data_IF_925528864374
#
_entry.id   IF_925528864374
#
_cell.length_a   1.000
_cell.length_b   1.000
_cell.length_c   1.000
_cell.angle_alpha   90.00
_cell.angle_beta   90.00
_cell.angle_gamma   90.00
#
_symmetry.space_group_name_H-M   'P 1'
#
loop_
_entity.id
_entity.type
_entity.pdbx_description
1 polymer ?
#
# COMPACT_ATOMS: atom_id res chain seq x y z
N UNK A 1 24.09 -14.05 0.39
CA UNK A 1 24.70 -13.01 2.01
C UNK A 1 23.55 -11.81 1.62
N UNK A 2 22.86 -11.05 2.49
CA UNK A 2 21.84 -9.97 2.38
C UNK A 2 23.16 -8.88 1.62
N UNK A 3 22.19 -7.90 0.52
CA UNK A 3 22.78 -6.94 0.01
C UNK A 3 22.58 -5.45 0.97
N UNK A 4 23.07 -4.92 1.57
CA UNK A 4 23.12 -3.38 2.01
C UNK A 4 21.86 -2.82 1.28
N UNK A 5 22.19 -2.58 -0.26
CA UNK A 5 20.75 -2.15 -1.03
C UNK A 5 19.80 -2.67 -0.52
N UNK A 6 19.45 -4.18 -0.74
CA UNK A 6 18.39 -4.50 -0.12
C UNK A 6 17.38 -3.90 1.19
N UNK A 7 18.24 -3.57 2.49
CA UNK A 7 18.32 -3.81 3.76
C UNK A 7 17.76 -1.71 3.30
N UNK A 8 18.28 -1.13 2.67
CA UNK A 8 18.02 0.17 2.66
C UNK A 8 16.75 0.33 1.79
N UNK A 9 17.03 -0.37 0.96
CA UNK A 9 15.78 -0.45 0.10
C UNK A 9 13.84 -1.00 0.85
N UNK A 10 14.04 -1.51 1.90
CA UNK A 10 13.23 -1.57 2.29
C UNK A 10 12.83 -0.91 3.26
N UNK A 11 14.00 -0.28 3.95
CA UNK A 11 13.73 0.85 5.00
C UNK A 11 13.26 2.23 4.32
N UNK A 12 13.57 2.48 3.05
CA UNK A 12 12.70 3.56 2.33
C UNK A 12 11.40 3.12 1.97
N UNK A 13 11.34 1.89 1.54
CA UNK A 13 9.57 2.00 1.08
C UNK A 13 8.87 1.45 1.69
N UNK A 14 8.89 0.71 3.59
CA UNK A 14 8.52 1.03 4.69
C UNK A 14 8.18 2.36 5.27
N UNK A 15 8.94 3.01 5.20
CA UNK A 15 9.06 4.49 5.66
C UNK A 15 8.15 4.93 4.63
N UNK A 16 8.22 4.93 3.50
CA UNK A 16 7.11 5.79 2.42
C UNK A 16 6.22 5.44 3.05
N UNK A 17 5.35 4.27 2.06
CA UNK A 17 4.52 3.15 2.89
C UNK A 17 3.89 3.76 4.24
N UNK A 18 4.39 3.95 5.12
CA UNK A 18 3.69 3.95 6.27
C UNK A 18 3.13 5.25 6.54
N UNK A 19 4.69 6.51 6.01
CA UNK A 19 4.03 8.07 5.73
C UNK A 19 2.93 8.25 4.72
N UNK A 20 2.96 7.74 4.01
CA UNK A 20 1.70 7.66 2.77
C UNK A 20 0.47 6.86 3.49
N UNK A 21 0.27 6.56 4.23
CA UNK A 21 -0.68 5.66 4.91
C UNK A 21 -1.35 6.26 6.04
N UNK A 22 -0.09 6.72 6.86
CA UNK A 22 -0.67 7.98 7.90
C UNK A 22 -1.16 9.17 7.54
N UNK A 23 -0.52 10.15 6.73
CA UNK A 23 -1.39 11.23 5.78
C UNK A 23 -2.25 10.67 5.12
N UNK A 24 -2.81 9.45 4.92
CA UNK A 24 -4.16 9.36 3.94
C UNK A 24 -5.42 9.49 5.20
N UNK A 25 -4.35 9.05 6.14
CA UNK A 25 -5.59 8.73 7.36
C UNK A 25 -6.20 10.02 7.59
N UNK A 26 -5.27 10.69 7.65
CA UNK A 26 -5.73 12.55 8.06
C UNK A 26 -6.64 12.85 6.93
N UNK A 27 -6.11 12.82 5.77
CA UNK A 27 -7.15 12.85 4.44
C UNK A 27 -7.92 12.60 4.50
N UNK A 28 -8.19 11.68 4.47
CA UNK A 28 -9.75 10.70 4.73
C UNK A 28 -10.59 11.36 6.08
N UNK A 29 -9.98 11.76 7.23
CA UNK A 29 -10.80 12.08 8.29
C UNK A 29 -11.30 13.22 8.14
N UNK A 30 -10.21 14.48 7.11
CA UNK A 30 -10.84 15.83 7.04
C UNK A 30 -12.01 15.45 5.69
N UNK A 31 -11.93 14.24 4.96
CA UNK A 31 -12.94 14.95 3.70
C UNK A 31 -14.50 13.71 3.62
N UNK A 32 -14.06 13.05 4.78
CA UNK A 32 -15.25 12.06 4.63
C UNK A 32 -15.73 12.10 5.93
N UNK A 33 -14.73 11.84 7.04
CA UNK A 33 -15.39 11.98 8.35
C UNK A 33 -14.28 10.89 8.98
N UNK A 34 -14.11 11.23 10.72
CA UNK A 34 -13.35 10.63 11.03
C UNK A 34 -13.22 8.50 11.11
N UNK A 35 -14.73 8.08 10.94
CA UNK A 35 -14.78 6.98 11.06
C UNK A 35 -14.26 6.41 9.67
N UNK A 36 -14.17 6.94 8.35
CA UNK A 36 -13.58 6.61 7.46
C UNK A 36 -12.00 6.33 7.34
N UNK A 37 -11.09 7.26 8.62
CA UNK A 37 -9.95 7.10 8.86
C UNK A 37 -9.38 5.30 8.90
N UNK A 38 -10.17 5.01 8.94
CA UNK A 38 -9.69 3.04 9.23
C UNK A 38 -10.05 2.37 7.65
N UNK A 39 -10.42 3.35 6.91
CA UNK A 39 -10.89 2.31 5.46
C UNK A 39 -9.33 2.34 5.10
N UNK A 40 -8.34 3.27 5.25
CA UNK A 40 -6.69 3.36 5.01
C UNK A 40 -6.21 2.16 5.22
N UNK A 41 -6.03 2.13 6.54
CA UNK A 41 -5.68 0.26 7.11
C UNK A 41 -6.18 -0.92 6.52
N UNK A 42 -7.37 -0.85 6.15
CA UNK A 42 -7.81 -1.84 6.01
C UNK A 42 -7.37 -1.95 4.25
N UNK A 43 -7.26 -1.14 3.73
CA UNK A 43 -6.82 -1.15 2.53
C UNK A 43 -5.49 -1.67 1.99
N UNK A 44 -4.68 -0.97 3.41
CA UNK A 44 -3.73 -1.45 3.09
C UNK A 44 -3.54 -2.62 3.36
N UNK A 45 -3.77 -3.73 4.36
CA UNK A 45 -4.04 -4.80 4.01
C UNK A 45 -4.29 -5.71 3.39
N UNK A 46 -5.34 -5.39 2.92
CA UNK A 46 -5.90 -6.05 1.31
C UNK A 46 -5.03 -5.62 0.75
N UNK A 47 -4.25 -4.96 0.69
CA UNK A 47 -2.82 -4.84 -0.55
C UNK A 47 -1.87 -5.42 -0.46
N UNK A 48 -1.40 -5.70 0.88
CA UNK A 48 -0.39 -6.48 1.46
C UNK A 48 -0.91 -8.20 1.27
N UNK A 49 -1.92 -8.36 1.69
CA UNK A 49 -2.88 -9.31 1.73
C UNK A 49 -3.16 -9.98 -0.26
N UNK A 50 -3.34 -9.09 -0.60
CA UNK A 50 -3.33 -9.88 -2.52
C UNK A 50 -2.02 -9.81 -2.71
N UNK A 51 -1.35 -8.93 -2.42
CA UNK A 51 0.31 -8.91 -3.18
C UNK A 51 0.71 -11.09 -2.21
N UNK A 52 0.69 -11.20 -1.34
CA UNK A 52 0.77 -12.35 -0.82
C UNK A 52 0.12 -13.71 -1.76
N UNK A 53 -1.18 -13.00 -1.70
CA UNK A 53 -2.04 -14.20 -2.72
C UNK A 53 -1.43 -14.63 -3.80
N UNK A 54 -1.44 -13.12 -4.92
CA UNK A 54 -0.67 -13.31 -6.25
C UNK A 54 0.56 -13.84 -6.13
N UNK A 55 1.59 -14.26 -4.85
CA UNK A 55 3.02 -14.74 -5.15
C UNK A 55 2.85 -15.62 -5.47
N UNK A 56 1.68 -16.93 -4.23
CA UNK A 56 1.13 -17.70 -4.57
C UNK A 56 0.67 -18.79 -6.19
N UNK A 57 0.34 -17.76 -6.62
CA UNK A 57 -0.36 -18.01 -7.74
C UNK A 57 0.07 -18.01 -9.02
N UNK A 58 1.10 -16.56 -9.23
CA UNK A 58 1.84 -16.03 -10.26
C UNK A 58 3.11 -16.92 -10.59
N UNK A 59 3.95 -16.90 -11.29
CA UNK A 59 4.87 -17.68 -11.52
C UNK A 59 6.37 -16.21 -10.94
N UNK A 60 7.30 -16.68 -10.06
CA UNK A 60 7.87 -16.10 -9.49
C UNK A 60 8.39 -15.07 -9.83
N UNK A 61 7.95 -13.35 -9.55
CA UNK A 61 8.62 -12.27 -10.09
C UNK A 61 9.80 -12.41 -9.58
N UNK A 62 10.91 -12.29 -11.07
CA UNK A 62 12.44 -12.36 -10.61
C UNK A 62 13.11 -10.89 -9.89
N UNK A 63 12.10 -9.73 -9.70
CA UNK A 63 12.93 -8.61 -8.99
C UNK A 63 11.63 -7.74 -8.55
N UNK A 64 12.54 -7.17 -7.29
CA UNK A 64 11.69 -5.95 -6.63
C UNK A 64 11.85 -4.64 -7.14
N UNK A 65 12.39 -4.59 -8.36
CA UNK A 65 12.55 -3.13 -8.46
C UNK A 65 11.63 -2.66 -9.13
N UNK A 66 10.75 -3.73 -10.11
CA UNK A 66 9.43 -3.46 -10.63
C UNK A 66 8.62 -2.87 -9.86
N UNK A 67 7.96 -3.90 -9.02
CA UNK A 67 7.04 -3.76 -8.09
C UNK A 67 7.04 -2.35 -7.25
N UNK A 68 8.16 -1.93 -6.88
CA UNK A 68 9.08 -0.40 -5.76
C UNK A 68 8.89 0.67 -6.95
N UNK A 69 8.78 0.72 -8.38
CA UNK A 69 9.11 1.35 -9.05
C UNK A 69 7.40 1.67 -9.48
N UNK A 70 6.43 0.55 -9.55
CA UNK A 70 5.26 1.02 -9.67
C UNK A 70 4.66 1.84 -8.86
N UNK A 71 4.97 1.21 -7.50
CA UNK A 71 4.17 1.76 -5.99
C UNK A 71 4.61 3.24 -6.17
N UNK A 72 5.99 3.62 -6.45
CA UNK A 72 6.04 5.20 -6.73
C UNK A 72 5.92 6.09 -7.30
N UNK A 73 5.72 5.44 -8.57
CA UNK A 73 4.70 6.17 -9.79
C UNK A 73 3.19 5.76 -9.64
N UNK A 74 2.58 5.14 -8.71
CA UNK A 74 1.20 5.24 -8.49
C UNK A 74 1.22 6.00 -7.44
N UNK A 75 1.39 6.52 -6.18
CA UNK A 75 1.48 7.13 -5.12
C UNK A 75 1.22 8.72 -5.40
N UNK A 76 1.16 9.18 -6.74
CA UNK A 76 0.83 10.90 -6.85
C UNK A 76 -0.39 10.70 -7.97
N UNK A 77 -0.24 9.70 -9.04
CA UNK A 77 -1.71 9.83 -9.66
C UNK A 77 -3.05 9.00 -9.05
N UNK A 78 -2.59 8.20 -8.48
CA UNK A 78 -3.78 7.62 -7.12
C UNK A 78 -4.54 8.54 -6.32
N UNK A 79 -3.38 9.47 -5.44
CA UNK A 79 -3.75 10.73 -4.90
C UNK A 79 -4.87 11.29 -5.62
N UNK A 80 -4.51 11.88 -6.61
CA UNK A 80 -4.73 12.98 -7.66
C UNK A 80 -6.59 12.30 -7.85
N UNK A 81 -6.59 10.82 -8.12
CA UNK A 81 -7.71 10.47 -8.75
C UNK A 81 -8.61 10.06 -7.56
N UNK A 82 -8.20 9.53 -6.41
CA UNK A 82 -9.13 9.85 -5.39
C UNK A 82 -9.53 11.46 -5.14
N UNK A 83 -8.96 12.29 -5.02
CA UNK A 83 -9.55 13.26 -4.46
C UNK A 83 -10.62 13.99 -5.83
N UNK A 84 -10.55 13.29 -7.05
CA UNK A 84 -11.42 13.90 -7.96
C UNK A 84 -12.72 13.06 -8.14
N UNK A 85 -12.64 12.22 -7.52
CA UNK A 85 -13.75 11.14 -7.47
C UNK A 85 -15.22 11.70 -6.32
N UNK A 86 -16.34 11.99 -7.01
CA UNK A 86 -17.49 12.41 -6.52
C UNK A 86 -17.87 11.31 -5.55
N UNK A 87 -17.54 11.43 -4.52
CA UNK A 87 -17.90 10.39 -3.15
C UNK A 87 -18.84 11.39 -2.03
N UNK A 88 -20.19 11.26 -1.74
CA UNK A 88 -20.77 11.83 -0.71
C UNK A 88 -21.09 10.92 0.16
N UNK A 89 -20.75 10.37 1.69
CA UNK A 89 -20.84 9.70 2.54
C UNK A 89 -22.67 9.52 2.37
N UNK A 90 -23.39 10.76 2.68
CA UNK A 90 -24.74 10.98 3.09
C UNK A 90 -25.42 10.49 1.81
N UNK A 91 -25.22 10.49 0.68
CA UNK A 91 -25.93 10.04 -0.20
C UNK A 91 -25.61 8.02 -0.76
N UNK A 92 -25.40 7.54 0.32
CA UNK A 92 -24.68 6.11 0.10
C UNK A 92 -26.29 5.52 0.30
N UNK A 93 -27.45 5.70 0.91
CA UNK A 93 -28.65 5.05 1.22
C UNK A 93 -29.16 5.82 0.00
N UNK A 94 -29.14 6.56 -0.72
CA UNK A 94 -30.21 7.23 -1.74
C UNK A 94 -29.65 7.12 -3.35
N UNK A 95 -28.47 6.55 -3.27
CA UNK A 95 -27.99 7.05 -4.57
C UNK A 95 -26.86 5.97 -4.54
N UNK A 96 -27.56 4.84 -5.61
CA UNK A 96 -26.66 3.17 -5.95
C UNK A 96 -25.08 3.48 -6.70
N UNK A 97 -25.19 4.74 -7.34
CA UNK A 97 -23.63 4.88 -7.80
C UNK A 97 -22.91 5.43 -6.75
N UNK A 98 -23.29 5.81 -5.60
CA UNK A 98 -22.00 5.78 -4.59
C UNK A 98 -21.26 4.95 -3.96
N UNK A 99 -21.94 3.61 -4.08
CA UNK A 99 -21.54 2.81 -3.53
C UNK A 99 -20.04 1.67 -4.56
N UNK A 100 -20.45 2.39 -6.27
CA UNK A 100 -19.38 2.13 -7.42
C UNK A 100 -18.45 3.23 -6.88
N UNK A 101 -18.71 4.22 -6.47
CA UNK A 101 -17.94 5.11 -6.01
C UNK A 101 -16.95 4.84 -4.70
N UNK A 102 -17.76 4.16 -3.68
CA UNK A 102 -16.83 3.39 -2.91
C UNK A 102 -16.31 2.87 -2.82
N UNK A 103 -16.34 1.32 -4.16
CA UNK A 103 -15.65 0.44 -4.45
C UNK A 103 -14.49 0.94 -5.24
N UNK A 104 -14.45 2.13 -5.76
CA UNK A 104 -13.47 2.36 -6.46
C UNK A 104 -12.26 2.97 -5.51
N UNK A 105 -13.06 3.57 -4.74
CA UNK A 105 -11.53 4.35 -3.34
C UNK A 105 -11.03 3.41 -2.67
N UNK A 106 -11.65 1.79 -2.93
CA UNK A 106 -11.29 0.95 -1.98
C UNK A 106 -10.11 0.31 -3.08
N UNK A 107 -10.16 0.62 -4.17
CA UNK A 107 -9.22 -0.02 -5.06
C UNK A 107 -8.22 0.82 -5.33
N UNK A 108 -8.56 2.05 -5.58
CA UNK A 108 -7.52 2.92 -5.82
C UNK A 108 -6.05 3.21 -4.75
N UNK A 109 -6.94 3.00 -3.45
CA UNK A 109 -6.24 3.12 -2.33
C UNK A 109 -5.21 1.81 -1.96
N UNK A 110 -5.93 1.12 -2.56
CA UNK A 110 -5.14 -0.77 -2.49
C UNK A 110 -4.78 -0.79 -3.27
N UNK A 111 -4.38 -0.18 -4.36
CA UNK A 111 -3.18 -0.19 -5.91
C UNK A 111 -1.97 -0.56 -5.13
N UNK A 112 -1.18 1.08 -4.49
CA UNK A 112 -0.13 1.06 -4.21
C UNK A 112 0.29 0.22 -2.94
N UNK A 113 0.03 0.15 -2.04
CA UNK A 113 0.44 -1.48 -0.69
C UNK A 113 0.28 -2.60 -1.40
N UNK A 114 -0.71 -2.72 -3.09
CA UNK A 114 -0.30 -4.00 -2.80
C UNK A 114 1.20 -4.14 -4.05
N UNK A 115 1.61 -3.33 -4.42
CA UNK A 115 3.19 -3.13 -5.21
C UNK A 115 4.15 -3.32 -3.93
N UNK A 116 3.98 -2.21 -2.68
CA UNK A 116 4.23 -2.19 -1.87
C UNK A 116 4.75 -3.35 -1.08
N UNK A 117 3.47 -4.33 -1.19
CA UNK A 117 3.67 -5.65 -0.87
C UNK A 117 4.24 -6.38 -1.41
N UNK A 118 4.02 -6.56 -2.71
CA UNK A 118 4.88 -7.66 -3.60
C UNK A 118 6.52 -7.44 -3.56
N UNK A 119 6.74 -6.41 -3.20
CA UNK A 119 8.31 -5.84 -3.38
C UNK A 119 8.87 -6.30 -1.60
N UNK A 120 7.93 -6.60 -1.00
CA UNK A 120 8.69 -6.84 0.50
C UNK A 120 8.71 -8.55 0.54
N UNK A 121 7.49 -8.91 -0.43
CA UNK A 121 7.34 -10.45 -0.50
C UNK A 121 8.31 -10.96 -0.89
N UNK A 122 8.90 -10.29 -2.10
CA UNK A 122 9.78 -10.54 -3.74
C UNK A 122 11.07 -10.74 -2.46
N UNK A 123 11.54 -9.99 -2.16
CA UNK A 123 13.24 -9.76 -0.77
C UNK A 123 12.74 -10.65 0.45
N UNK A 124 11.60 -10.86 0.69
CA UNK A 124 11.49 -12.46 2.07
C UNK A 124 12.11 -13.94 1.20
N UNK A 125 11.28 -13.86 -0.01
CA UNK A 125 11.58 -15.05 -0.47
C UNK A 125 13.09 -15.13 -1.14
N UNK A 126 13.61 -14.19 -1.62
CA UNK A 126 14.97 -13.62 -2.12
C UNK A 126 15.64 -14.45 -0.99
N UNK A 127 15.92 -13.59 0.06
CA UNK A 127 16.78 -13.38 0.93
C UNK A 127 15.98 -14.30 2.75
N UNK A 128 15.14 -15.31 2.47
CA UNK A 128 14.55 -15.94 3.55
C UNK A 128 15.62 -16.22 4.28
N UNK A 129 16.63 -17.26 4.57
CA UNK A 129 17.59 -17.13 5.37
C UNK A 129 18.29 -15.82 5.97
N UNK A 130 17.76 -14.59 5.47
CA UNK A 130 18.34 -13.17 6.64
C UNK A 130 16.94 -12.87 6.21
N UNK A 131 15.87 -13.14 7.01
CA UNK A 131 14.55 -12.92 7.05
C UNK A 131 14.43 -11.36 8.25
N UNK A 132 15.13 -11.95 9.51
CA UNK A 132 15.05 -11.34 10.39
C UNK A 132 15.60 -9.87 10.34
N UNK A 133 16.97 -9.84 9.37
CA UNK A 133 17.60 -8.59 9.14
C UNK A 133 16.59 -7.67 8.45
N UNK A 134 15.67 -8.30 7.04
CA UNK A 134 14.85 -7.50 6.28
C UNK A 134 13.55 -7.53 7.20
N UNK A 135 13.16 -8.05 8.51
CA UNK A 135 12.02 -7.28 9.18
C UNK A 135 12.28 -6.37 9.87
N UNK A 136 13.57 -6.31 10.70
CA UNK A 136 14.31 -5.44 10.95
C UNK A 136 14.18 -4.08 10.38
N UNK A 137 14.63 -4.02 9.39
CA UNK A 137 14.96 -2.87 8.79
C UNK A 137 13.46 -2.18 8.14
N UNK A 138 12.58 -3.37 7.65
CA UNK A 138 11.32 -2.76 7.43
C UNK A 138 10.46 -2.00 8.96
N UNK A 139 10.59 -2.56 9.85
CA UNK A 139 9.84 -2.02 10.97
C UNK A 139 10.53 -0.90 11.00
N UNK A 140 12.06 -0.29 11.19
CA UNK A 140 12.85 1.16 11.93
C UNK A 140 12.37 1.99 10.40
N UNK A 141 12.12 1.25 9.19
CA UNK A 141 11.62 2.05 8.22
C UNK A 141 10.12 2.74 8.44
N UNK A 142 9.41 1.64 8.95
CA UNK A 142 8.15 2.22 8.91
C UNK A 142 7.86 2.70 10.65
N UNK A 143 8.88 3.17 11.64
CA UNK A 143 8.76 3.56 12.63
C UNK A 143 9.42 5.12 12.16
N UNK A 144 10.05 5.46 11.05
CA UNK A 144 10.21 6.95 10.75
C UNK A 144 9.41 7.63 9.65
N UNK A 145 8.60 6.75 9.39
CA UNK A 145 7.53 7.19 8.07
C UNK A 145 6.11 8.06 8.93
#
# INVERSE_FOLDING_TARGET
>A
MITIRALLGIFFLSAAALMFEVALSRLLAIRFWHHYAFLIISCALLGYSMSGIWMLIARRPRSPLIPSFIFTLTLIPLLILFVHLPFDPTLLSLEPMQWVYLFLHYLILTLPFFFCGLTINILLQEFSSSAFMLYSADLVGAAFG
#
